data_IF_992217995686
#
_entry.id   IF_992217995686
#
_cell.length_a   1.000
_cell.length_b   1.000
_cell.length_c   1.000
_cell.angle_alpha   90.00
_cell.angle_beta   90.00
_cell.angle_gamma   90.00
#
_symmetry.space_group_name_H-M   'P 1'
#
loop_
_entity.id
_entity.type
_entity.pdbx_description
1 polymer ?
#
# COMPACT_ATOMS: atom_id res chain seq x y z
N UNK A 1 7.15 1.04 -5.99
CA UNK A 1 6.56 0.66 -4.85
C UNK A 1 5.06 1.60 -5.14
N UNK A 2 4.20 1.26 -6.27
CA UNK A 2 3.34 1.26 -6.74
C UNK A 2 1.92 0.50 -6.35
N UNK A 3 0.94 1.08 -6.24
CA UNK A 3 -0.38 -0.55 -6.46
C UNK A 3 -0.06 -1.13 -7.33
N UNK A 4 0.01 -2.54 -7.04
CA UNK A 4 -0.16 -3.67 -8.22
C UNK A 4 -1.17 -4.31 -8.16
N UNK A 5 -2.16 -4.07 -8.85
CA UNK A 5 -3.14 -4.82 -9.02
C UNK A 5 -2.67 -5.66 -10.63
N UNK A 6 -2.56 -7.29 -10.36
CA UNK A 6 -1.97 -7.50 -12.04
C UNK A 6 -3.52 -8.47 -12.78
N UNK A 7 -4.04 -7.08 -13.52
CA UNK A 7 -5.18 -7.79 -14.63
C UNK A 7 -4.20 -8.57 -15.88
N UNK A 8 -4.95 -9.71 -15.72
CA UNK A 8 -4.85 -10.39 -17.14
C UNK A 8 -5.20 -10.19 -17.93
N UNK A 9 -4.79 -10.34 -19.23
CA UNK A 9 -5.73 -10.80 -20.53
C UNK A 9 -5.21 -11.29 -21.33
N UNK A 10 -5.90 -12.46 -21.69
CA UNK A 10 -5.63 -13.70 -22.59
C UNK A 10 -6.28 -13.62 -24.08
N UNK A 11 -5.34 -14.07 -25.41
CA UNK A 11 -5.75 -14.55 -27.00
C UNK A 11 -7.38 -15.35 -26.27
N UNK A 12 -8.54 -14.67 -27.05
CA UNK A 12 -9.46 -16.00 -27.46
C UNK A 12 -9.04 -17.03 -28.28
N UNK A 13 -9.31 -18.18 -27.99
CA UNK A 13 -8.88 -19.07 -29.41
C UNK A 13 -10.28 -18.57 -30.21
N UNK A 14 -9.63 -17.92 -31.62
CA UNK A 14 -10.30 -17.76 -33.13
C UNK A 14 -10.77 -19.34 -33.41
N UNK A 15 -12.08 -19.17 -33.58
CA UNK A 15 -12.26 -20.36 -34.83
C UNK A 15 -11.39 -20.05 -36.18
N UNK A 16 -10.92 -21.27 -36.89
CA UNK A 16 -10.35 -21.11 -38.10
C UNK A 16 -11.00 -20.59 -38.89
N UNK A 17 -10.75 -19.18 -39.71
CA UNK A 17 -11.09 -19.03 -40.97
C UNK A 17 -10.13 -18.05 -41.51
N UNK A 18 -9.29 -18.43 -42.43
CA UNK A 18 -8.53 -18.22 -43.59
C UNK A 18 -8.20 -16.27 -43.54
N UNK A 19 -7.21 -16.04 -44.19
CA UNK A 19 -6.45 -14.80 -44.76
C UNK A 19 -7.15 -13.50 -44.70
N UNK A 20 -6.34 -12.57 -43.88
CA UNK A 20 -6.01 -11.40 -43.81
C UNK A 20 -5.22 -11.16 -43.88
N UNK A 21 -3.96 -11.15 -44.70
CA UNK A 21 -2.50 -10.03 -44.70
C UNK A 21 -2.80 -8.45 -44.55
N UNK A 22 -1.81 -8.20 -43.02
CA UNK A 22 -1.75 -7.06 -43.68
C UNK A 22 -0.32 -6.35 -42.62
N UNK A 23 0.38 -5.69 -42.99
CA UNK A 23 1.98 -5.60 -42.53
C UNK A 23 1.86 -4.92 -40.82
N UNK A 24 2.91 -4.96 -40.67
CA UNK A 24 3.22 -4.53 -39.82
C UNK A 24 5.16 -5.06 -39.49
N UNK A 25 6.08 -3.91 -39.63
CA UNK A 25 7.33 -4.14 -40.50
C UNK A 25 8.44 -4.26 -39.10
N UNK A 26 9.01 -5.37 -39.23
CA UNK A 26 10.45 -5.94 -38.12
C UNK A 26 10.93 -4.10 -37.78
N UNK A 27 11.19 -3.58 -36.48
CA UNK A 27 12.27 -2.65 -36.42
C UNK A 27 12.94 -3.40 -34.65
N UNK A 28 13.84 -4.32 -34.78
CA UNK A 28 14.62 -4.71 -34.05
C UNK A 28 15.92 -4.33 -34.42
N UNK A 29 16.79 -4.27 -33.37
CA UNK A 29 18.65 -3.95 -34.12
C UNK A 29 19.05 -2.57 -34.85
N UNK A 30 19.02 -1.59 -34.06
CA UNK A 30 19.47 -0.32 -34.93
C UNK A 30 20.24 0.51 -33.52
N UNK A 31 19.66 0.60 -32.31
CA UNK A 31 19.93 1.84 -31.60
C UNK A 31 20.59 1.25 -29.97
N UNK A 32 21.07 -0.30 -30.42
CA UNK A 32 21.66 -0.71 -29.08
C UNK A 32 23.26 -0.93 -29.73
N UNK A 33 23.64 -1.05 -31.00
CA UNK A 33 25.13 -0.30 -31.67
C UNK A 33 25.70 0.85 -31.50
N UNK A 34 24.85 1.35 -31.36
CA UNK A 34 25.38 2.94 -31.43
C UNK A 34 25.86 3.14 -30.00
N UNK A 35 25.18 3.68 -28.57
CA UNK A 35 25.79 3.28 -27.40
C UNK A 35 26.77 2.49 -26.94
N UNK A 36 27.29 1.42 -27.63
CA UNK A 36 28.23 0.65 -27.23
C UNK A 36 29.36 1.15 -27.92
N UNK A 37 29.47 1.74 -28.92
CA UNK A 37 30.15 2.82 -29.34
C UNK A 37 30.72 3.90 -28.96
N UNK A 38 30.04 4.10 -28.27
CA UNK A 38 29.91 5.79 -27.74
C UNK A 38 30.95 5.81 -26.25
N UNK A 39 30.20 4.32 -25.55
CA UNK A 39 30.78 3.77 -24.51
C UNK A 39 32.38 3.59 -24.25
N UNK A 40 32.86 2.99 -25.93
CA UNK A 40 33.99 2.44 -25.86
C UNK A 40 35.09 3.29 -26.21
N UNK A 41 34.42 4.28 -26.70
CA UNK A 41 35.57 5.31 -27.08
C UNK A 41 35.71 6.30 -26.04
N UNK A 42 35.00 6.35 -25.16
CA UNK A 42 35.66 7.73 -23.55
C UNK A 42 36.34 6.57 -22.54
N UNK A 43 36.15 5.12 -22.52
CA UNK A 43 36.93 4.85 -21.34
C UNK A 43 37.99 4.11 -22.27
N UNK A 44 38.91 4.45 -23.84
CA UNK A 44 40.19 4.17 -24.30
C UNK A 44 41.06 5.83 -24.16
N UNK A 45 40.57 6.75 -23.44
CA UNK A 45 41.23 8.12 -23.01
C UNK A 45 41.34 7.79 -21.78
N UNK A 46 41.46 7.16 -20.13
CA UNK A 46 41.20 7.48 -18.85
C UNK A 46 41.84 5.86 -18.47
N UNK A 47 42.72 4.87 -19.31
CA UNK A 47 43.79 4.45 -18.76
C UNK A 47 43.29 3.17 -17.14
N UNK A 48 41.73 3.24 -17.05
CA UNK A 48 41.58 2.01 -16.33
C UNK A 48 40.55 1.12 -16.50
N UNK A 49 40.98 0.02 -16.77
CA UNK A 49 40.61 -1.42 -17.38
C UNK A 49 39.23 -2.08 -15.92
N UNK A 50 38.48 -1.10 -16.13
CA UNK A 50 37.62 -1.82 -15.24
C UNK A 50 37.00 -2.82 -15.97
N UNK A 51 37.58 -3.92 -15.11
CA UNK A 51 37.12 -5.57 -15.49
C UNK A 51 35.42 -5.76 -15.18
N UNK A 52 35.14 -6.72 -16.07
CA UNK A 52 33.42 -6.70 -16.29
C UNK A 52 32.93 -7.66 -14.59
N UNK A 53 34.19 -8.15 -14.25
CA UNK A 53 33.73 -8.65 -13.00
C UNK A 53 33.89 -7.03 -11.61
N UNK A 54 34.30 -5.86 -11.88
CA UNK A 54 33.85 -5.03 -11.51
C UNK A 54 32.63 -4.14 -11.68
N UNK A 55 31.94 -4.76 -12.37
CA UNK A 55 30.02 -4.35 -13.17
C UNK A 55 28.77 -5.14 -12.35
N UNK A 56 29.47 -6.29 -12.03
CA UNK A 56 28.79 -7.34 -11.52
C UNK A 56 28.94 -6.98 -10.13
N UNK A 57 29.80 -6.54 -9.35
CA UNK A 57 29.70 -5.79 -7.88
C UNK A 57 28.45 -5.27 -7.51
N UNK A 58 27.62 -4.48 -7.87
CA UNK A 58 27.04 -3.42 -8.22
C UNK A 58 25.04 -4.40 -7.91
N UNK A 59 25.01 -5.24 -8.44
CA UNK A 59 23.91 -6.15 -8.34
C UNK A 59 23.96 -6.92 -7.28
N UNK A 60 23.27 -6.60 -5.87
CA UNK A 60 22.78 -7.81 -4.80
C UNK A 60 22.23 -8.89 -5.79
N UNK A 61 22.21 -9.93 -5.95
CA UNK A 61 22.15 -10.70 -6.71
C UNK A 61 20.84 -11.57 -6.21
N UNK A 62 19.97 -10.31 -5.37
CA UNK A 62 18.64 -11.43 -4.40
C UNK A 62 17.50 -11.92 -5.50
N UNK A 63 17.19 -13.22 -5.50
CA UNK A 63 15.68 -13.07 -5.66
C UNK A 63 14.96 -13.02 -4.97
N UNK A 64 14.06 -11.89 -5.31
CA UNK A 64 12.80 -11.82 -4.73
C UNK A 64 11.41 -12.53 -4.26
N UNK A 65 11.04 -12.76 -3.46
CA UNK A 65 9.81 -13.59 -3.94
C UNK A 65 10.12 -14.63 -2.91
N UNK A 66 9.20 -14.79 -2.09
CA UNK A 66 9.19 -16.56 -1.29
C UNK A 66 9.27 -15.78 0.37
N UNK A 67 7.96 -15.15 0.30
CA UNK A 67 7.53 -14.54 1.83
C UNK A 67 6.98 -15.94 2.40
N UNK A 68 7.61 -16.40 3.70
CA UNK A 68 7.08 -16.83 4.85
C UNK A 68 6.10 -16.27 5.29
N UNK A 69 5.36 -17.44 5.46
CA UNK A 69 4.13 -17.27 6.39
C UNK A 69 4.18 -16.28 7.29
N UNK A 70 5.02 -16.60 8.46
CA UNK A 70 5.89 -15.95 9.58
C UNK A 70 6.03 -14.40 9.55
N UNK A 71 6.25 -13.96 8.01
CA UNK A 71 6.70 -12.88 7.49
C UNK A 71 5.49 -12.02 7.52
N UNK A 72 4.13 -12.49 6.83
CA UNK A 72 3.21 -12.23 6.54
C UNK A 72 2.93 -10.93 7.72
N UNK A 73 2.08 -9.76 6.96
CA UNK A 73 1.63 -8.80 7.69
C UNK A 73 -0.16 -8.86 8.49
N UNK A 74 -0.22 -9.45 6.94
CA UNK A 74 -1.79 -9.91 7.08
C UNK A 74 -2.30 -10.82 7.28
N UNK A 75 -2.62 -11.71 8.75
CA UNK A 75 -1.87 -13.15 9.08
C UNK A 75 -3.36 -13.55 8.88
N UNK A 76 -4.54 -13.08 8.91
CA UNK A 76 -5.97 -13.09 8.51
C UNK A 76 -6.33 -13.02 7.53
N UNK A 77 -5.43 -12.96 6.37
CA UNK A 77 -5.99 -12.18 5.06
C UNK A 77 -7.78 -12.74 4.62
N UNK A 78 -7.61 -13.82 4.89
CA UNK A 78 -8.07 -15.16 3.94
C UNK A 78 -10.01 -15.30 4.90
N UNK A 79 -9.76 -14.79 6.39
CA UNK A 79 -11.12 -14.67 7.16
C UNK A 79 -10.73 -16.29 8.27
N UNK A 80 -10.08 -16.80 7.41
CA UNK A 80 -9.40 -18.40 8.37
C UNK A 80 -10.18 -18.58 9.81
N UNK A 81 -9.96 -16.99 10.71
CA UNK A 81 -9.51 -17.17 11.91
C UNK A 81 -10.82 -15.81 12.25
N UNK A 82 -10.92 -15.50 13.49
CA UNK A 82 -11.76 -14.73 14.24
C UNK A 82 -11.14 -13.23 13.87
N UNK A 83 -12.10 -12.51 13.32
CA UNK A 83 -11.42 -10.95 12.78
C UNK A 83 -11.56 -10.08 13.61
N UNK A 84 -12.10 -10.47 15.04
CA UNK A 84 -12.77 -9.53 16.37
C UNK A 84 -11.21 -9.25 17.51
N UNK A 85 -11.52 -8.73 18.43
CA UNK A 85 -10.59 -8.66 19.42
C UNK A 85 -9.68 -9.65 19.85
N UNK A 86 -10.70 -10.86 20.13
CA UNK A 86 -10.40 -12.07 20.79
C UNK A 86 -9.65 -12.59 19.92
N UNK A 87 -9.38 -12.79 18.28
CA UNK A 87 -8.66 -12.89 17.54
C UNK A 87 -7.19 -12.62 17.44
N UNK A 88 -8.02 -11.12 17.26
CA UNK A 88 -6.83 -10.09 16.86
C UNK A 88 -5.33 -10.13 18.06
N UNK A 89 -6.11 -10.23 19.20
CA UNK A 89 -4.70 -10.07 20.59
C UNK A 89 -4.31 -11.60 19.65
N UNK A 90 -4.69 -12.67 19.90
CA UNK A 90 -3.91 -13.58 19.63
C UNK A 90 -2.92 -13.59 18.47
N UNK A 91 -3.28 -12.99 17.45
CA UNK A 91 -2.39 -12.61 15.95
C UNK A 91 -1.32 -11.93 16.85
N UNK A 92 -1.11 -11.23 17.50
CA UNK A 92 -0.50 -9.97 18.15
C UNK A 92 -0.66 -8.53 18.00
N UNK A 93 -2.16 -8.24 17.27
CA UNK A 93 -2.45 -7.28 17.22
C UNK A 93 -2.93 -6.49 18.70
N UNK A 94 -2.46 -5.18 18.75
CA UNK A 94 -2.68 -4.79 20.05
C UNK A 94 -1.52 -4.88 21.35
N UNK A 95 -0.44 -5.83 20.41
CA UNK A 95 0.93 -5.99 21.25
C UNK A 95 1.64 -5.18 21.68
N UNK A 96 1.83 -4.14 23.12
CA UNK A 96 2.36 -3.35 23.58
C UNK A 96 2.15 -1.89 22.96
N UNK A 97 0.94 -1.83 22.52
CA UNK A 97 0.98 -0.63 21.85
C UNK A 97 1.29 0.65 22.84
N UNK A 98 0.78 0.43 23.92
CA UNK A 98 1.29 1.14 24.83
C UNK A 98 2.71 2.14 24.67
N UNK A 99 3.52 1.50 24.66
CA UNK A 99 5.01 1.38 24.76
C UNK A 99 5.64 1.73 23.44
N UNK A 100 4.87 1.19 22.79
CA UNK A 100 5.41 2.07 21.00
C UNK A 100 4.74 3.54 20.86
N UNK A 101 3.52 4.20 21.66
CA UNK A 101 2.91 4.94 21.71
C UNK A 101 3.64 6.18 22.86
N UNK A 102 3.91 5.99 23.30
CA UNK A 102 5.07 6.49 24.83
C UNK A 102 6.54 6.56 24.63
N UNK A 103 6.95 6.58 23.29
CA UNK A 103 8.23 6.73 22.52
C UNK A 103 8.05 8.00 21.73
N UNK A 104 6.91 7.91 21.58
CA UNK A 104 6.34 9.63 21.18
C UNK A 104 6.79 9.25 19.54
N UNK A 105 6.04 10.85 19.18
CA UNK A 105 6.05 10.72 17.85
C UNK A 105 6.73 11.11 16.67
N UNK A 106 7.98 11.57 17.15
CA UNK A 106 9.45 11.44 15.95
C UNK A 106 9.98 9.85 16.47
N UNK A 107 9.85 9.44 17.32
CA UNK A 107 10.64 7.80 17.46
C UNK A 107 9.64 7.00 16.36
N UNK A 108 8.36 7.22 16.64
CA UNK A 108 7.34 6.48 15.06
C UNK A 108 7.79 6.98 13.83
N UNK A 109 7.77 7.94 13.61
CA UNK A 109 7.88 9.05 12.26
C UNK A 109 9.14 8.47 11.59
N UNK A 110 10.60 8.22 12.52
CA UNK A 110 11.81 7.99 12.10
C UNK A 110 11.64 6.56 12.00
N UNK A 111 11.35 5.72 12.41
CA UNK A 111 11.40 4.08 12.28
C UNK A 111 10.33 4.28 11.19
N UNK A 112 9.24 4.57 10.97
CA UNK A 112 8.45 4.58 9.59
C UNK A 112 9.55 4.79 8.11
N UNK A 113 10.08 6.15 8.40
CA UNK A 113 10.79 6.39 7.64
C UNK A 113 12.09 5.66 7.01
N UNK A 114 12.82 4.85 8.36
CA UNK A 114 13.92 3.72 8.41
C UNK A 114 13.19 2.80 7.98
N UNK A 115 12.05 2.23 7.46
CA UNK A 115 11.53 0.85 7.02
C UNK A 115 11.35 0.84 5.76
N UNK A 116 11.72 2.34 5.39
CA UNK A 116 11.79 2.71 3.86
C UNK A 116 9.83 2.22 3.27
N UNK A 117 9.30 2.44 4.12
CA UNK A 117 7.77 2.18 3.68
C UNK A 117 6.98 3.30 2.80
N UNK A 118 6.45 2.90 1.45
CA UNK A 118 6.08 3.97 0.42
C UNK A 118 4.48 3.78 0.36
N UNK A 119 3.39 4.68 0.08
CA UNK A 119 2.42 4.89 -0.02
C UNK A 119 1.59 3.30 -0.75
N UNK A 120 0.77 2.46 0.05
CA UNK A 120 0.08 1.16 -1.10
C UNK A 120 -1.14 2.08 -1.59
N UNK A 121 -1.47 3.47 -1.62
CA UNK A 121 -2.37 3.43 -2.46
C UNK A 121 -1.89 3.23 -3.75
N UNK A 122 -1.91 4.82 -4.72
CA UNK A 122 -1.27 4.81 -6.07
C UNK A 122 0.00 5.12 -6.36
N UNK A 123 0.55 6.30 -5.32
CA UNK A 123 1.09 7.73 -5.53
C UNK A 123 2.40 6.82 -5.19
N UNK A 124 2.66 5.68 -4.36
CA UNK A 124 4.15 5.42 -3.80
C UNK A 124 5.10 6.42 -3.07
N UNK A 125 4.38 7.42 -2.53
CA UNK A 125 4.69 8.08 -1.93
C UNK A 125 5.73 7.71 -0.56
N UNK A 126 7.05 7.89 -0.34
CA UNK A 126 7.31 7.96 0.87
C UNK A 126 6.74 8.41 1.95
N UNK A 127 6.21 7.20 3.07
CA UNK A 127 5.37 7.43 4.23
C UNK A 127 5.43 8.08 5.12
N UNK A 128 6.86 7.73 5.75
CA UNK A 128 7.37 8.12 6.93
C UNK A 128 7.65 10.07 6.59
N UNK A 129 7.78 10.13 5.34
CA UNK A 129 8.75 11.59 5.09
C UNK A 129 7.00 12.61 4.82
N UNK A 130 5.61 11.89 4.21
CA UNK A 130 4.27 12.03 4.04
C UNK A 130 4.14 12.80 5.52
N UNK A 131 4.38 11.86 6.60
CA UNK A 131 3.50 12.17 8.33
C UNK A 131 4.77 12.90 8.90
N UNK A 132 5.86 13.20 8.20
CA UNK A 132 6.73 14.20 9.07
C UNK A 132 6.29 15.89 8.40
N UNK A 133 5.04 15.92 7.51
CA UNK A 133 4.66 17.19 6.70
C UNK A 133 3.63 17.80 7.74
N UNK A 134 3.34 16.79 8.65
CA UNK A 134 2.11 17.45 9.75
C UNK A 134 2.71 18.68 10.57
N UNK A 135 1.97 19.66 10.78
CA UNK A 135 2.96 20.33 11.87
C UNK A 135 3.27 19.57 12.92
N UNK A 136 4.06 20.16 13.72
CA UNK A 136 5.01 19.58 15.41
C UNK A 136 4.19 20.94 15.98
N UNK A 137 4.09 22.15 16.01
CA UNK A 137 3.70 23.20 16.94
C UNK A 137 2.27 23.02 16.45
N UNK A 138 0.91 23.04 17.17
CA UNK A 138 -0.74 23.31 17.03
C UNK A 138 -0.16 24.76 16.94
N UNK A 139 -0.95 25.43 15.65
CA UNK A 139 -1.97 27.00 15.28
C UNK A 139 -2.55 26.92 16.14
N UNK A 140 -3.26 25.99 16.89
CA UNK A 140 -4.75 25.86 17.65
C UNK A 140 -5.73 24.88 16.94
N UNK A 141 -5.09 24.39 15.62
CA UNK A 141 -6.38 23.68 14.85
C UNK A 141 -5.68 22.25 15.28
N UNK A 142 -7.17 21.57 15.33
CA UNK A 142 -6.42 20.49 15.16
C UNK A 142 -5.76 19.93 14.17
N UNK A 143 -5.21 18.40 14.35
CA UNK A 143 -4.65 17.68 13.20
C UNK A 143 -5.72 16.27 13.43
N UNK A 144 -5.62 16.07 11.58
CA UNK A 144 -6.54 14.97 11.19
C UNK A 144 -5.77 13.93 10.64
N UNK A 145 -5.88 12.76 11.34
CA UNK A 145 -5.59 11.34 10.06
C UNK A 145 -7.11 11.42 8.87
N UNK A 146 -6.59 11.33 8.29
CA UNK A 146 -7.89 10.59 7.34
C UNK A 146 -7.50 9.16 6.30
N UNK A 147 -7.83 8.05 6.64
CA UNK A 147 -7.65 6.80 5.90
C UNK A 147 -8.84 6.73 5.09
N UNK A 148 -7.66 6.39 4.16
CA UNK A 148 -8.52 6.52 2.46
C UNK A 148 -8.97 4.69 2.34
N UNK A 149 -10.28 4.65 2.52
CA UNK A 149 -10.73 3.03 2.32
C UNK A 149 -11.62 3.21 1.08
N UNK A 150 -11.60 3.90 -0.08
CA UNK A 150 -12.79 4.19 -1.03
C UNK A 150 -12.65 3.01 -2.00
N UNK A 151 -11.24 2.63 -2.00
CA UNK A 151 -10.78 1.20 -3.22
C UNK A 151 -11.18 1.33 -4.46
N UNK A 152 -11.51 2.32 -5.05
CA UNK A 152 -12.40 2.31 -6.45
C UNK A 152 -11.88 1.82 -7.59
N UNK A 153 -10.55 1.82 -7.46
CA UNK A 153 -9.38 1.65 -8.45
C UNK A 153 -10.27 -0.20 -8.89
N UNK A 154 -10.44 -0.09 -10.12
CA UNK A 154 -10.67 -1.71 -10.55
C UNK A 154 -9.41 -2.40 -10.84
N UNK A 155 -9.94 -4.07 -10.02
CA UNK A 155 -9.05 -4.95 -10.22
C UNK A 155 -8.49 -5.08 -8.48
N UNK A 156 -8.54 -4.09 -7.74
CA UNK A 156 -8.23 -3.41 -6.37
C UNK A 156 -9.40 -4.03 -5.75
N UNK A 157 -9.20 -5.09 -4.34
CA UNK A 157 -9.83 -5.65 -3.41
C UNK A 157 -9.09 -5.88 -2.30
N UNK A 158 -7.76 -5.21 -1.92
CA UNK A 158 -6.68 -5.48 -0.54
C UNK A 158 -7.43 -4.85 0.93
N UNK A 159 -7.78 -3.67 0.22
CA UNK A 159 -8.14 -2.72 1.21
C UNK A 159 -9.50 -3.43 2.00
N UNK A 160 -10.45 -3.71 1.16
CA UNK A 160 -11.56 -4.72 1.43
C UNK A 160 -11.20 -5.88 2.58
N UNK A 161 -9.89 -6.79 1.79
CA UNK A 161 -10.00 -7.63 3.16
C UNK A 161 -8.77 -7.34 4.53
N UNK A 162 -8.57 -6.49 4.67
CA UNK A 162 -7.92 -5.78 5.78
C UNK A 162 -9.39 -5.24 6.61
N UNK A 163 -10.03 -4.58 5.91
CA UNK A 163 -11.74 -4.06 6.50
C UNK A 163 -12.65 -4.95 7.20
N UNK A 164 -12.60 -6.21 6.05
CA UNK A 164 -13.44 -7.21 6.39
C UNK A 164 -12.86 -8.60 7.72
N UNK A 165 -11.20 -8.67 7.91
CA UNK A 165 -10.73 -9.30 8.27
C UNK A 165 -9.66 -9.70 9.05
N UNK A 166 -9.39 -8.46 9.18
CA UNK A 166 -8.22 -7.93 10.28
C UNK A 166 -8.44 -6.71 10.56
N UNK A 167 -9.93 -5.68 10.99
CA UNK A 167 -10.01 -4.46 11.17
C UNK A 167 -9.41 -4.00 12.40
N UNK A 168 -9.20 -4.86 12.93
CA UNK A 168 -8.37 -4.54 14.56
C UNK A 168 -6.72 -3.54 14.41
N UNK A 169 -6.26 -4.30 13.33
CA UNK A 169 -4.81 -3.70 12.72
C UNK A 169 -5.06 -2.81 11.97
N UNK A 170 -6.15 -2.53 11.17
CA UNK A 170 -6.23 -0.94 10.92
C UNK A 170 -6.11 -0.24 11.73
N UNK A 171 -7.15 -0.41 12.62
CA UNK A 171 -7.64 0.44 14.03
C UNK A 171 -6.48 0.82 14.61
N UNK A 172 -5.21 -0.82 14.89
CA UNK A 172 -4.25 0.19 15.68
C UNK A 172 -3.81 0.78 14.75
N UNK A 173 -3.12 0.42 13.89
CA UNK A 173 -2.49 1.75 12.85
C UNK A 173 -3.02 3.08 12.59
N UNK A 174 -4.20 3.13 13.13
CA UNK A 174 -4.70 4.55 12.74
C UNK A 174 -4.35 4.62 14.31
N UNK A 175 -4.41 4.63 15.76
CA UNK A 175 -3.70 5.13 16.83
C UNK A 175 -2.11 5.19 16.90
N UNK A 176 -1.46 4.47 16.41
CA UNK A 176 -0.29 4.63 15.84
C UNK A 176 -0.03 5.80 15.17
N UNK A 177 -0.26 5.69 14.04
CA UNK A 177 -0.14 6.86 12.79
C UNK A 177 -0.68 8.43 13.08
N UNK A 178 -2.09 8.27 14.22
CA UNK A 178 -2.57 9.69 14.43
C UNK A 178 -1.60 10.11 15.54
N UNK A 179 -0.66 9.23 16.51
CA UNK A 179 0.64 9.57 17.33
C UNK A 179 1.32 9.93 16.32
N UNK A 180 2.33 9.32 15.69
CA UNK A 180 3.25 9.83 14.69
C UNK A 180 3.47 11.02 14.11
N UNK A 181 1.44 11.36 13.73
CA UNK A 181 1.69 12.60 13.23
C UNK A 181 0.65 13.90 14.14
N UNK A 182 0.62 13.70 15.38
CA UNK A 182 0.54 14.54 16.24
C UNK A 182 -1.48 14.70 15.96
N UNK A 183 -1.35 13.90 15.38
CA UNK A 183 -3.39 13.75 14.81
C UNK A 183 -4.22 13.18 16.15
N UNK A 184 -5.14 14.14 16.56
CA UNK A 184 -6.33 14.00 17.99
C UNK A 184 -7.53 13.28 17.05
N UNK A 185 -7.83 13.26 15.63
CA UNK A 185 -8.91 12.54 15.33
C UNK A 185 -8.65 11.94 14.10
N UNK A 186 -8.89 10.77 13.92
CA UNK A 186 -8.95 10.01 12.55
C UNK A 186 -10.48 9.50 11.69
N UNK A 187 -10.12 9.93 10.38
CA UNK A 187 -11.67 9.37 9.61
C UNK A 187 -11.10 8.43 8.81
N UNK A 188 -12.11 7.56 8.69
CA UNK A 188 -11.83 6.26 7.85
C UNK A 188 -12.97 6.40 6.75
N UNK A 189 -12.50 6.97 5.57
CA UNK A 189 -13.71 7.34 4.98
C UNK A 189 -13.44 5.66 3.86
N UNK A 190 -14.49 4.81 3.89
CA UNK A 190 -15.00 3.60 3.17
C UNK A 190 -15.65 4.20 2.05
N UNK A 191 -15.36 3.21 0.80
CA UNK A 191 -16.18 3.05 0.23
C UNK A 191 -17.83 3.01 0.24
N UNK A 192 -18.82 3.23 -0.20
CA UNK A 192 -19.61 3.36 -0.38
C UNK A 192 -20.88 2.11 -0.33
N UNK A 193 -20.53 1.52 -1.21
CA UNK A 193 -20.38 -0.27 -1.61
C UNK A 193 -19.87 -1.45 -0.23
N UNK A 194 -18.96 -0.94 0.17
CA UNK A 194 -18.58 -1.86 0.90
C UNK A 194 -19.14 -1.76 2.35
N UNK A 195 -20.65 -1.92 2.55
CA UNK A 195 -21.44 -2.03 3.63
C UNK A 195 -21.16 -3.30 4.69
N UNK A 196 -20.91 -4.08 4.59
CA UNK A 196 -20.30 -5.50 5.30
C UNK A 196 -18.76 -4.96 5.74
N UNK A 197 -18.15 -4.29 4.88
CA UNK A 197 -17.00 -4.22 5.62
C UNK A 197 -16.86 -3.19 6.10
N UNK A 198 -17.68 -1.97 6.47
CA UNK A 198 -18.39 -1.08 7.09
C UNK A 198 -18.63 -1.81 8.91
N UNK A 199 -19.67 -2.36 8.01
CA UNK A 199 -20.49 -2.98 9.68
C UNK A 199 -19.15 -3.86 10.50
N UNK A 200 -18.44 -4.60 9.81
CA UNK A 200 -17.56 -5.36 10.71
C UNK A 200 -15.98 -4.43 11.40
N UNK A 201 -15.65 -3.49 10.09
CA UNK A 201 -15.03 -2.03 10.91
C UNK A 201 -15.83 -1.30 12.31
N UNK A 202 -16.89 -1.24 12.12
CA UNK A 202 -17.68 -0.52 13.21
C UNK A 202 -17.46 -1.26 14.44
N UNK A 203 -17.93 -2.75 13.99
CA UNK A 203 -18.03 -3.83 15.50
C UNK A 203 -16.71 -4.06 16.18
N UNK A 204 -15.45 -3.84 15.28
CA UNK A 204 -14.32 -3.83 16.00
C UNK A 204 -13.95 -2.52 16.59
N UNK A 205 -14.26 -1.83 15.50
CA UNK A 205 -13.87 -0.24 16.87
C UNK A 205 -14.27 -0.16 17.96
N UNK A 206 -15.92 -0.30 17.39
CA UNK A 206 -17.07 -0.88 19.32
C UNK A 206 -16.02 -1.59 20.47
N UNK A 207 -15.84 -2.52 19.92
CA UNK A 207 -14.59 -3.43 21.15
C UNK A 207 -13.51 -2.68 21.68
N UNK A 208 -12.61 -2.07 20.56
CA UNK A 208 -11.54 -1.02 20.72
C UNK A 208 -11.91 0.05 21.67
N UNK A 209 -13.39 0.92 21.44
CA UNK A 209 -13.52 1.72 22.45
C UNK A 209 -13.62 1.44 23.93
N UNK A 210 -14.58 0.10 24.01
CA UNK A 210 -14.66 -0.75 25.35
C UNK A 210 -14.03 -1.25 25.99
N UNK A 211 -12.52 -1.74 25.11
CA UNK A 211 -11.48 -1.97 25.90
C UNK A 211 -10.38 -0.26 26.24
N UNK A 212 -10.75 0.50 25.78
CA UNK A 212 -9.96 1.53 25.91
C UNK A 212 -8.68 1.82 25.43
N UNK A 213 -8.72 1.28 24.15
CA UNK A 213 -7.40 1.26 23.18
C UNK A 213 -7.84 2.30 22.03
N UNK A 214 -8.66 2.61 21.65
CA UNK A 214 -9.51 4.21 21.49
C UNK A 214 -10.28 4.76 22.20
N UNK A 215 -9.98 6.46 22.09
CA UNK A 215 -10.63 7.39 22.61
C UNK A 215 -9.70 8.04 23.30
N UNK A 216 -10.13 8.84 24.68
CA UNK A 216 -9.46 9.00 25.72
C UNK A 216 -8.52 8.72 26.34
N UNK A 217 -7.34 8.89 26.36
CA UNK A 217 -6.32 8.16 26.65
C UNK A 217 -5.93 6.44 26.34
N UNK A 218 -6.02 6.65 25.16
CA UNK A 218 -5.97 4.86 24.21
C UNK A 218 -4.91 4.52 24.36
N UNK A 219 -5.15 3.08 25.20
CA UNK A 219 -4.06 2.02 25.40
C UNK A 219 -3.58 2.48 26.45
N UNK A 220 -4.16 3.33 27.14
CA UNK A 220 -3.87 3.64 28.73
C UNK A 220 -2.08 4.74 28.36
N UNK A 221 -1.94 5.26 27.26
CA UNK A 221 -0.82 6.23 27.23
C UNK A 221 -0.82 7.30 27.39
N UNK A 222 -2.25 8.04 27.57
CA UNK A 222 -1.89 9.81 27.75
C UNK A 222 -2.40 10.65 26.56
N UNK A 223 -2.25 9.78 25.62
CA UNK A 223 -2.68 9.87 24.19
C UNK A 223 -4.03 10.28 23.81
N UNK A 224 -4.84 11.06 23.32
CA UNK A 224 -6.24 10.79 22.95
C UNK A 224 -6.36 10.78 21.66
N UNK A 225 -6.89 9.97 20.92
CA UNK A 225 -7.44 9.12 19.43
C UNK A 225 -8.85 8.93 19.51
N UNK A 226 -9.63 9.53 18.90
CA UNK A 226 -10.74 9.66 18.39
C UNK A 226 -10.90 8.85 17.25
N UNK A 227 -11.57 7.93 16.77
CA UNK A 227 -11.62 7.49 15.70
C UNK A 227 -13.45 7.34 14.95
N UNK A 228 -13.51 7.81 13.65
CA UNK A 228 -14.76 7.77 13.02
C UNK A 228 -14.84 7.04 11.57
N UNK A 229 -16.14 6.72 11.70
CA UNK A 229 -15.86 5.78 10.04
C UNK A 229 -17.11 6.70 9.40
N UNK A 230 -16.22 6.98 8.28
CA UNK A 230 -17.68 7.46 7.27
C UNK A 230 -17.49 6.84 5.74
N UNK A 231 -18.54 7.58 5.02
CA UNK A 231 -18.88 5.98 3.88
C UNK A 231 -19.08 7.57 2.64
N UNK A 232 -18.71 6.69 1.63
CA UNK A 232 -19.01 7.74 0.66
C UNK A 232 -20.43 6.65 -0.07
N UNK A 233 -20.68 7.45 -1.67
CA UNK A 233 -21.88 7.23 -2.15
C UNK A 233 -21.63 6.46 -3.24
N UNK A 234 -20.15 5.53 -3.74
CA UNK A 234 -20.08 4.99 -4.98
C UNK A 234 -19.18 5.98 -6.02
N UNK A 235 -18.56 6.54 -5.90
CA UNK A 235 -17.41 7.93 -6.46
C UNK A 235 -16.12 7.29 -6.39
N UNK A 236 -15.70 7.13 -7.55
CA UNK A 236 -14.39 6.75 -7.75
C UNK A 236 -13.62 7.65 -7.80
N UNK A 237 -14.06 9.11 -7.97
CA UNK A 237 -13.23 10.17 -7.42
C UNK A 237 -12.80 10.55 -6.52
N UNK A 238 -13.63 10.23 -5.46
CA UNK A 238 -13.96 10.26 -3.94
C UNK A 238 -12.89 9.82 -3.23
N UNK A 239 -12.22 8.57 -4.20
CA UNK A 239 -10.58 7.76 -4.05
C UNK A 239 -9.26 8.79 -4.08
N UNK A 240 -9.48 10.27 -4.78
CA UNK A 240 -8.13 11.09 -5.04
C UNK A 240 -8.28 11.40 -3.54
N UNK A 241 -6.94 12.15 -3.27
CA UNK A 241 -6.66 12.62 -1.77
C UNK A 241 -7.51 13.64 -1.87
N UNK A 242 -7.57 14.72 -2.39
CA UNK A 242 -8.12 15.91 -1.87
C UNK A 242 -9.94 16.12 -2.41
N UNK A 243 -10.02 15.27 -3.15
CA UNK A 243 -11.81 14.55 -3.45
C UNK A 243 -12.18 14.30 -2.69
N UNK A 244 -11.42 13.23 -1.68
CA UNK A 244 -11.92 12.70 -0.75
C UNK A 244 -12.35 13.65 0.57
N UNK A 245 -11.53 14.66 0.94
CA UNK A 245 -11.17 15.64 2.21
C UNK A 245 -12.42 16.25 1.93
N UNK A 246 -12.78 16.86 0.07
CA UNK A 246 -14.12 17.56 0.27
C UNK A 246 -15.81 16.90 0.16
N UNK A 247 -15.32 15.86 -0.22
CA UNK A 247 -16.72 14.99 0.10
C UNK A 247 -16.57 14.59 1.62
N UNK A 248 -15.70 14.26 2.09
CA UNK A 248 -16.01 14.41 3.97
C UNK A 248 -16.82 15.52 4.31
N UNK A 249 -16.08 16.34 3.64
CA UNK A 249 -16.78 18.15 4.24
C UNK A 249 -18.39 18.11 3.75
N UNK A 250 -18.39 17.06 3.38
CA UNK A 250 -19.95 17.66 3.00
C UNK A 250 -20.42 18.03 1.26
N UNK A 251 -19.59 18.51 0.48
CA UNK A 251 -19.31 18.82 -0.44
C UNK A 251 -19.41 17.76 -1.81
N UNK A 252 -19.35 18.38 -2.84
CA UNK A 252 -19.34 17.53 -4.01
C UNK A 252 -17.43 16.62 -4.10
N UNK A 253 -17.48 15.62 -4.34
CA UNK A 253 -15.92 15.19 -4.62
C UNK A 253 -15.46 15.41 -5.55
N UNK A 254 -14.76 16.88 -5.77
CA UNK A 254 -14.07 17.78 -6.65
C UNK A 254 -12.76 17.92 -6.30
N UNK A 255 -11.71 17.59 -6.58
CA UNK A 255 -10.55 17.68 -6.20
C UNK A 255 -9.93 18.99 -6.47
N UNK A 256 -9.03 19.35 -5.28
CA UNK A 256 -8.57 20.48 -5.13
C UNK A 256 -7.65 21.32 -6.14
N UNK A 257 -7.52 22.14 -6.18
CA UNK A 257 -6.17 22.51 -7.01
C UNK A 257 -5.04 22.81 -5.66
N UNK A 258 -3.61 21.67 -6.14
CA UNK A 258 -2.12 21.99 -5.19
C UNK A 258 -1.99 22.86 -6.36
N UNK A 259 -1.04 24.23 -5.25
CA UNK A 259 -1.32 24.77 -3.42
C UNK A 259 -3.01 25.09 -3.11
N UNK A 260 -3.20 25.06 -1.76
CA UNK A 260 -2.60 24.29 -0.60
C UNK A 260 -2.50 23.01 -0.61
N UNK A 261 -1.40 22.38 -0.14
CA UNK A 261 -1.64 20.95 0.44
C UNK A 261 -2.24 20.56 1.94
N UNK A 262 -2.55 19.52 1.74
CA UNK A 262 -3.44 19.07 2.85
C UNK A 262 -2.71 19.05 4.31
N UNK A 263 -1.42 18.86 4.34
CA UNK A 263 -0.92 18.94 5.31
C UNK A 263 -0.60 20.60 6.07
N UNK A 264 -1.18 21.41 5.30
CA UNK A 264 -1.06 22.63 5.81
C UNK A 264 -2.77 23.18 6.01
N UNK A 265 -3.44 22.63 4.95
CA UNK A 265 -4.89 23.08 4.70
C UNK A 265 -5.90 21.87 3.83
N UNK A 266 -6.41 20.90 5.05
CA UNK A 266 -6.89 19.92 4.38
C UNK A 266 -8.44 19.78 4.77
N UNK A 267 -8.53 18.82 5.81
CA UNK A 267 -9.92 18.54 5.85
C UNK A 267 -10.32 19.93 7.00
N UNK A 268 -11.90 20.63 6.68
CA UNK A 268 -11.86 21.71 7.35
C UNK A 268 -11.53 22.81 7.62
N UNK A 269 -10.55 22.90 6.70
CA UNK A 269 -8.89 23.98 6.65
C UNK A 269 -7.99 23.51 7.41
N UNK A 270 -8.25 22.68 8.38
CA UNK A 270 -7.11 21.59 9.28
C UNK A 270 -6.11 21.01 8.41
N UNK A 271 -4.63 21.16 9.43
CA UNK A 271 -3.55 20.07 8.66
C UNK A 271 -3.99 18.73 8.50
N UNK A 272 -4.10 17.83 7.23
CA UNK A 272 -4.64 16.52 7.48
C UNK A 272 -3.39 15.61 6.55
N UNK A 273 -3.20 14.17 6.78
CA UNK A 273 -2.93 13.84 5.76
C UNK A 273 -3.80 12.33 5.46
N UNK A 274 -3.44 12.19 4.42
CA UNK A 274 -4.69 11.08 4.00
C UNK A 274 -3.87 9.78 3.31
N UNK A 275 -4.05 8.82 3.99
CA UNK A 275 -3.45 7.46 3.33
C UNK A 275 -4.13 6.43 3.53
N UNK A 276 -3.42 5.69 2.42
CA UNK A 276 -4.30 4.52 1.91
C UNK A 276 -4.35 3.31 3.46
N UNK A 277 -5.42 2.17 3.57
CA UNK A 277 -5.36 1.49 4.54
C UNK A 277 -4.31 0.29 4.77
N UNK A 278 -3.51 0.04 3.69
CA UNK A 278 -2.85 -1.16 3.76
C UNK A 278 -1.25 -0.30 4.23
N UNK A 279 -1.46 0.95 4.14
CA UNK A 279 0.03 1.94 4.18
C UNK A 279 -0.17 2.07 6.35
N UNK A 280 -1.43 2.53 6.64
CA UNK A 280 -1.57 2.53 8.23
C UNK A 280 -1.78 1.06 8.87
N UNK A 281 -2.37 0.28 8.01
CA UNK A 281 -2.08 -0.94 9.10
C UNK A 281 -1.39 -1.93 9.26
N UNK A 282 -0.12 -1.49 8.43
CA UNK A 282 1.29 -1.91 8.42
C UNK A 282 2.26 -1.79 9.58
N UNK A 283 1.79 -0.52 10.10
CA UNK A 283 2.68 0.62 10.49
C UNK A 283 3.34 -0.01 11.83
N UNK A 284 2.27 -0.53 12.69
CA UNK A 284 2.03 -1.09 14.29
C UNK A 284 3.24 -2.29 14.04
N UNK A 285 2.93 -3.25 12.92
CA UNK A 285 3.69 -4.27 13.11
C UNK A 285 5.08 -4.04 12.60
N UNK A 286 5.32 -3.34 11.46
CA UNK A 286 6.68 -2.79 11.47
C UNK A 286 7.78 -2.08 12.48
N UNK A 287 7.11 -1.23 13.44
CA UNK A 287 7.13 -0.87 14.52
C UNK A 287 7.72 -1.46 16.04
N UNK A 288 7.11 -3.09 15.64
CA UNK A 288 6.84 -3.90 16.99
C UNK A 288 7.90 -4.88 16.34
N UNK A 289 8.66 -5.09 14.92
CA UNK A 289 9.31 -5.97 14.26
C UNK A 289 10.50 -5.44 13.84
N UNK A 290 10.53 -4.06 14.12
CA UNK A 290 11.75 -3.40 13.26
C UNK A 290 11.63 -2.45 12.42
N UNK A 291 12.03 -1.42 11.80
CA UNK A 291 12.13 -0.84 10.72
C UNK A 291 12.98 -1.68 9.69
N UNK A 292 14.19 -2.41 9.98
CA UNK A 292 14.96 -2.94 9.22
C UNK A 292 14.44 -4.77 8.78
N UNK A 293 14.04 -4.57 9.69
CA UNK A 293 13.05 -5.96 9.28
C UNK A 293 12.54 -5.93 8.04
N UNK A 294 11.38 -4.90 8.00
CA UNK A 294 10.48 -4.38 6.70
C UNK A 294 11.56 -3.69 5.71
N UNK A 295 12.48 -3.40 5.92
CA UNK A 295 13.75 -2.64 4.82
C UNK A 295 14.25 -4.09 4.32
N UNK A 296 14.51 -5.15 5.26
CA UNK A 296 15.28 -6.45 4.61
C UNK A 296 14.45 -6.72 3.25
N UNK A 297 13.07 -6.74 3.25
CA UNK A 297 12.12 -6.96 1.72
C UNK A 297 12.34 -6.17 0.62
N UNK A 298 12.55 -6.63 -0.66
CA UNK A 298 12.30 -5.78 -1.52
C UNK A 298 13.51 -5.20 -2.21
N UNK A 299 13.68 -4.04 -3.12
CA UNK A 299 14.79 -4.03 -3.89
C UNK A 299 14.84 -2.76 -3.08
N UNK A 300 15.95 -1.96 -2.69
CA UNK A 300 16.88 -0.82 -2.48
C UNK A 300 15.58 0.58 -3.12
N UNK A 301 14.88 1.38 -2.07
CA UNK A 301 13.81 2.19 -2.32
C UNK A 301 12.36 1.72 -2.89
N UNK A 302 12.35 0.53 -2.26
CA UNK A 302 11.14 -0.67 -2.78
C UNK A 302 10.55 -1.64 -1.96
N UNK A 303 10.80 -0.81 -0.56
CA UNK A 303 11.00 -1.84 0.50
C UNK A 303 9.88 -2.58 1.29
N UNK A 304 9.62 -3.60 2.04
CA UNK A 304 8.37 -4.24 2.44
C UNK A 304 7.88 -5.51 1.91
N UNK A 305 6.70 -6.13 2.42
CA UNK A 305 5.67 -7.03 1.74
C UNK A 305 4.46 -5.95 0.90
N UNK A 306 3.68 -6.23 -0.20
CA UNK A 306 2.58 -5.64 -0.67
C UNK A 306 1.67 -6.97 -0.89
N UNK A 307 0.50 -6.11 -0.70
CA UNK A 307 -0.58 -7.10 -0.99
C UNK A 307 -0.99 -6.97 -2.63
N UNK A 308 -0.98 -7.94 -3.34
CA UNK A 308 -1.08 -8.55 -4.36
C UNK A 308 -2.35 -8.81 -5.12
N UNK A 309 -3.30 -8.08 -5.97
CA UNK A 309 -4.74 -8.49 -6.42
C UNK A 309 -4.22 -8.87 -7.59
N UNK A 310 -4.57 -10.59 -7.68
CA UNK A 310 -4.59 -10.53 -9.09
C UNK A 310 -5.74 -11.14 -9.56
N UNK A 311 -6.19 -10.96 -10.54
CA UNK A 311 -7.76 -10.75 -11.50
C UNK A 311 -7.72 -11.21 -13.15
N UNK A 312 -8.50 -11.05 -13.53
CA UNK A 312 -8.75 -11.56 -15.20
C UNK A 312 -8.35 -13.34 -15.13
N UNK A 313 -7.34 -13.18 -16.52
CA UNK A 313 -7.62 -14.36 -17.15
C UNK A 313 -6.41 -15.31 -16.96
N UNK A 314 -6.33 -15.50 -15.38
CA UNK A 314 -5.45 -16.50 -14.33
C UNK A 314 -6.68 -17.73 -14.09
N UNK A 315 -5.76 -19.17 -13.84
CA UNK A 315 -6.97 -20.20 -13.35
C UNK A 315 -7.09 -19.93 -11.91
N UNK A 316 -6.36 -19.38 -10.99
CA UNK A 316 -6.94 -19.11 -9.65
C UNK A 316 -6.82 -17.51 -9.33
N UNK A 317 -7.66 -16.55 -9.38
CA UNK A 317 -8.04 -15.28 -9.07
C UNK A 317 -7.72 -15.11 -7.74
N UNK A 318 -6.87 -14.27 -7.05
CA UNK A 318 -6.66 -13.80 -5.72
C UNK A 318 -6.30 -12.64 -4.81
N UNK A 319 -6.29 -12.80 -4.21
CA UNK A 319 -5.51 -11.21 -3.35
C UNK A 319 -4.56 -12.24 -2.32
N UNK A 320 -3.34 -11.79 -2.43
CA UNK A 320 -2.39 -12.49 -1.60
C UNK A 320 -0.98 -11.54 -0.89
N UNK A 321 -0.35 -11.41 0.09
CA UNK A 321 0.24 -10.55 0.70
C UNK A 321 1.49 -11.06 -0.12
N UNK A 322 2.96 -10.51 -0.72
CA UNK A 322 4.13 -11.21 -0.79
C UNK A 322 5.04 -10.00 -0.85
N UNK A 323 6.26 -10.68 -1.30
CA UNK A 323 7.94 -9.68 -1.10
C UNK A 323 7.58 -8.60 -2.10
N UNK A 324 7.61 -7.54 -1.99
CA UNK A 324 7.94 -6.41 -2.69
C UNK A 324 8.98 -6.72 -3.70
N UNK A 325 9.04 -6.40 -5.25
CA UNK A 325 10.15 -7.31 -6.14
C UNK A 325 10.78 -8.64 -6.55
N UNK A 326 9.07 -9.16 -6.23
CA UNK A 326 8.91 -10.19 -6.62
C UNK A 326 8.52 -10.30 -8.44
N UNK A 327 9.06 -11.35 -9.51
CA UNK A 327 9.04 -11.46 -10.85
C UNK A 327 8.01 -12.06 -10.71
N UNK A 328 6.90 -10.85 -11.92
CA UNK A 328 5.73 -10.93 -12.12
C UNK A 328 4.61 -12.31 -12.47
N UNK A 329 5.90 -12.87 -13.40
CA UNK A 329 5.77 -14.34 -13.85
C UNK A 329 5.85 -15.28 -12.42
N UNK A 330 6.77 -14.85 -11.59
CA UNK A 330 6.93 -15.88 -10.59
C UNK A 330 5.17 -15.81 -9.56
N UNK A 331 4.86 -14.76 -9.28
CA UNK A 331 3.36 -14.53 -8.86
C UNK A 331 2.63 -14.99 -9.46
N UNK A 332 2.48 -14.80 -10.84
CA UNK A 332 1.39 -15.45 -11.70
C UNK A 332 0.83 -16.97 -10.91
N UNK A 333 2.10 -17.63 -11.55
CA UNK A 333 2.65 -19.08 -11.62
C UNK A 333 2.29 -20.02 -10.62
N UNK A 334 2.82 -19.32 -8.91
CA UNK A 334 2.80 -19.60 -7.61
C UNK A 334 1.74 -19.68 -7.20
N UNK A 335 1.01 -17.99 -7.43
CA UNK A 335 0.15 -18.14 -5.93
C UNK A 335 -1.30 -18.03 -6.72
N UNK A 336 -1.19 -18.11 -8.28
CA UNK A 336 -2.94 -18.05 -9.16
C UNK A 336 -2.68 -19.41 -9.93
N UNK A 337 -2.00 -20.53 -9.94
CA UNK A 337 -1.50 -21.14 -11.18
C UNK A 337 -1.62 -21.18 -12.57
N UNK A 338 -0.98 -19.84 -12.71
CA UNK A 338 -0.56 -19.26 -14.06
C UNK A 338 -1.56 -18.89 -14.54
N UNK A 339 -1.63 -18.43 -15.81
CA UNK A 339 -2.65 -17.75 -16.77
C UNK A 339 -3.33 -18.72 -17.71
N UNK A 340 -4.81 -18.70 -17.92
CA UNK A 340 -5.68 -19.78 -18.15
C UNK A 340 -5.07 -20.03 -19.93
N UNK A 341 -5.29 -20.75 -19.93
CA UNK A 341 -4.28 -21.79 -21.52
C UNK A 341 -2.90 -21.74 -21.33
N UNK A 342 -2.05 -21.36 -20.41
CA UNK A 342 -1.05 -21.43 -20.33
C UNK A 342 -0.16 -20.11 -20.43
N UNK A 343 1.25 -20.19 -20.09
CA UNK A 343 2.07 -19.09 -19.67
C UNK A 343 2.37 -18.48 -21.73
N UNK A 344 1.82 -19.07 -22.47
CA UNK A 344 2.07 -18.65 -24.34
C UNK A 344 1.12 -18.08 -24.52
N UNK A 345 -0.26 -18.11 -23.56
CA UNK A 345 -1.38 -17.78 -24.11
C UNK A 345 -1.90 -16.27 -23.21
N UNK A 346 -0.42 -15.78 -22.61
CA UNK A 346 -0.66 -14.61 -22.04
C UNK A 346 -0.49 -13.54 -23.26
N UNK A 347 -1.70 -12.51 -23.28
CA UNK A 347 -1.17 -11.36 -24.11
C UNK A 347 -0.73 -9.83 -23.61
N UNK A 348 -1.19 -9.78 -22.25
CA UNK A 348 -1.15 -8.55 -21.92
C UNK A 348 -1.11 -8.63 -20.38
N UNK A 349 -0.74 -7.96 -19.48
CA UNK A 349 -1.04 -7.44 -18.12
C UNK A 349 -1.01 -6.61 -17.52
N UNK A 350 -1.68 -6.05 -16.85
CA UNK A 350 -1.62 -4.33 -16.40
C UNK A 350 -1.73 -4.56 -15.12
N UNK A 351 -0.43 -4.38 -14.63
CA UNK A 351 0.29 -4.32 -13.50
C UNK A 351 0.40 -3.45 -12.45
N UNK A 352 -1.04 -2.46 -12.56
CA UNK A 352 -1.31 -1.49 -12.15
C UNK A 352 -3.11 -1.73 -11.92
N UNK A 353 -3.67 -1.36 -10.92
CA UNK A 353 -5.22 -1.00 -11.10
C UNK A 353 -5.03 -0.65 -12.56
N UNK A 354 -6.60 -0.17 -13.13
CA UNK A 354 -6.81 0.86 -14.33
C UNK A 354 -6.12 1.62 -15.09
N UNK A 355 -5.62 2.72 -13.45
CA UNK A 355 -4.70 3.82 -13.90
C UNK A 355 -2.85 3.82 -14.00
#
# INVERSE_FOLDING_TARGET
GRQVTVGVLVAKPAPPKKSCYLFCSNIRTKQLSMLRQVVSGALQRAGRQVTLNTLRAFSTDRTHGGLKDQDRIFTNLYGKHDPLLAGALKRGDWYRTKDLIVKGRDWIVNEIKASGLRGRGGAGFPSGLKWSFMPKVSDGRPCYLVVNADESEPGTCKDREIMRHDPHKLIEGCVIACTGMGARYCYIYIRGEYVNERLMLERALAEAYAKGFVGKNACGSGVDVDIYVHYGAGAYICGEETALIESLEGKQGKPRLKPPFPAGVGLYGCPTTVTNVETIAVAPTILRRGADWFASFGRKNNSGTKLFCISGAVNNPCTVEEEMSIPLRELLEKHCGGVTGGGGNLLAVIPRGSS
#
